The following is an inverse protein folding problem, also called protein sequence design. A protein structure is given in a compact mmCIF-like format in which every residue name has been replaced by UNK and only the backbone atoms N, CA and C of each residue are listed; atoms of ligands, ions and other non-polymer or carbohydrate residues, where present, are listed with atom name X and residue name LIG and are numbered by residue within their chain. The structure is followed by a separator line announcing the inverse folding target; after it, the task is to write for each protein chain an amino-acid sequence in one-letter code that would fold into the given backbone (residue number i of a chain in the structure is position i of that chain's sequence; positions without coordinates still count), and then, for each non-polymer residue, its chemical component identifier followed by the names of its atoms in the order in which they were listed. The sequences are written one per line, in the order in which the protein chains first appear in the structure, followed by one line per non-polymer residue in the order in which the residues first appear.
data_IF_175346806390
#
_entry.id   IF_175346806390
#
_cell.length_a   1.000
_cell.length_b   1.000
_cell.length_c   1.000
_cell.angle_alpha   90.00
_cell.angle_beta   90.00
_cell.angle_gamma   90.00
#
_symmetry.space_group_name_H-M   'P 1'
#
loop_
_entity.id
_entity.type
_entity.pdbx_description
1 polymer ?
#
# COMPACT_ATOMS: atom_id res chain seq x y z
N UNK A 1 -15.06 -18.25 -23.84
CA UNK A 1 -14.79 -18.29 -23.07
C UNK A 1 -12.96 -18.49 -23.51
N UNK A 2 -12.47 -17.34 -22.43
CA UNK A 2 -10.51 -16.84 -22.69
C UNK A 2 -10.07 -17.70 -21.86
N UNK A 3 -8.98 -18.93 -22.08
CA UNK A 3 -7.94 -19.54 -21.34
C UNK A 3 -6.82 -18.63 -20.80
N UNK A 4 -6.67 -19.00 -19.59
CA UNK A 4 -5.25 -18.46 -18.68
C UNK A 4 -4.55 -19.26 -18.58
N UNK A 5 -3.39 -19.47 -18.58
CA UNK A 5 -2.74 -21.37 -17.57
C UNK A 5 -2.47 -20.40 -16.12
N UNK A 6 -2.88 -21.44 -15.01
CA UNK A 6 -1.93 -21.41 -13.67
C UNK A 6 -0.86 -20.77 -13.55
N UNK A 7 0.66 -21.45 -14.75
CA UNK A 7 1.47 -21.57 -14.84
C UNK A 7 1.90 -19.77 -15.53
N UNK A 8 1.40 -19.56 -15.97
CA UNK A 8 1.64 -18.17 -16.57
C UNK A 8 1.14 -17.14 -15.55
N UNK A 9 -0.09 -17.37 -14.97
CA UNK A 9 0.13 -16.43 -13.88
C UNK A 9 1.11 -16.54 -12.75
N UNK A 10 1.54 -18.07 -12.23
CA UNK A 10 2.42 -17.74 -11.44
C UNK A 10 3.80 -17.52 -11.69
N UNK A 11 4.30 -17.02 -12.74
CA UNK A 11 5.19 -16.67 -13.69
C UNK A 11 5.24 -15.06 -13.08
N UNK A 12 4.07 -14.65 -14.29
CA UNK A 12 3.43 -13.36 -13.88
C UNK A 12 4.06 -12.70 -12.26
N UNK A 13 3.10 -13.73 -11.26
CA UNK A 13 2.90 -12.98 -9.76
C UNK A 13 4.62 -13.13 -9.53
N UNK A 14 5.18 -14.23 -9.48
CA UNK A 14 7.36 -14.09 -9.29
C UNK A 14 7.94 -13.43 -9.91
N UNK A 15 7.38 -12.40 -11.09
CA UNK A 15 8.29 -11.46 -11.90
C UNK A 15 7.79 -10.09 -10.59
N UNK A 16 6.46 -9.91 -10.56
CA UNK A 16 5.58 -8.69 -9.47
C UNK A 16 6.25 -8.80 -8.42
N UNK A 17 6.70 -9.58 -7.65
CA UNK A 17 7.12 -9.63 -6.53
C UNK A 17 8.69 -9.16 -6.40
N UNK A 18 9.20 -9.44 -6.88
CA UNK A 18 10.74 -9.57 -7.13
C UNK A 18 11.06 -7.61 -7.59
N UNK A 19 10.00 -7.45 -8.76
CA UNK A 19 10.15 -5.86 -9.09
C UNK A 19 9.98 -5.08 -8.17
N UNK A 20 8.49 -5.45 -7.57
CA UNK A 20 8.08 -4.02 -6.49
C UNK A 20 9.10 -4.31 -5.25
N UNK A 21 10.06 -4.89 -4.90
CA UNK A 21 10.47 -4.69 -4.28
C UNK A 21 12.25 -4.24 -4.66
N UNK A 22 12.60 -4.00 -5.41
CA UNK A 22 13.57 -3.88 -6.18
C UNK A 22 13.61 -2.39 -6.82
N UNK A 23 12.24 -1.80 -7.02
CA UNK A 23 12.29 -1.18 -8.08
C UNK A 23 10.91 0.12 -7.53
N UNK A 24 11.14 1.13 -7.00
CA UNK A 24 10.32 2.21 -6.64
C UNK A 24 9.54 3.11 -8.17
N UNK A 25 8.13 3.43 -8.10
CA UNK A 25 7.71 3.51 -9.55
C UNK A 25 7.80 5.31 -9.34
N UNK A 26 8.66 6.02 -10.74
CA UNK A 26 9.50 6.77 -11.79
C UNK A 26 8.70 7.88 -10.55
N UNK A 27 7.16 7.71 -10.81
CA UNK A 27 6.18 9.17 -10.03
C UNK A 27 6.86 9.76 -8.70
N UNK A 28 6.81 8.37 -7.71
CA UNK A 28 7.33 8.24 -6.52
C UNK A 28 8.94 8.83 -6.59
N UNK A 29 9.44 8.41 -7.09
CA UNK A 29 10.96 8.91 -7.12
C UNK A 29 11.05 10.13 -7.29
N UNK A 30 10.44 10.96 -8.54
CA UNK A 30 10.13 12.28 -8.60
C UNK A 30 9.29 13.31 -7.56
N UNK A 31 8.25 12.99 -6.99
CA UNK A 31 8.10 13.14 -6.05
C UNK A 31 8.85 13.37 -4.93
N UNK A 32 9.83 12.23 -4.37
CA UNK A 32 10.86 12.69 -3.38
C UNK A 32 12.10 13.80 -3.84
N UNK A 33 12.53 13.47 -5.08
CA UNK A 33 13.25 14.62 -5.55
C UNK A 33 12.79 15.92 -5.38
N UNK A 34 11.40 16.25 -5.70
CA UNK A 34 10.81 17.78 -5.31
C UNK A 34 10.45 17.94 -4.18
N UNK A 35 10.18 16.67 -3.20
CA UNK A 35 10.19 17.46 -1.58
C UNK A 35 11.42 17.50 -1.13
N UNK A 36 12.43 17.16 -1.73
CA UNK A 36 13.70 17.19 -1.65
C UNK A 36 14.14 18.46 -1.98
N UNK A 37 13.87 18.81 -3.06
CA UNK A 37 14.05 20.57 -3.40
C UNK A 37 13.66 21.32 -2.47
N UNK A 38 12.03 21.19 -1.98
CA UNK A 38 11.86 22.36 -1.31
C UNK A 38 12.06 22.42 0.31
N UNK A 39 12.85 21.47 1.06
CA UNK A 39 12.96 21.31 2.21
C UNK A 39 13.93 22.08 2.39
N UNK A 40 13.58 23.00 3.43
CA UNK A 40 14.87 24.22 3.92
C UNK A 40 15.17 23.59 5.30
N UNK A 41 15.13 22.84 5.73
CA UNK A 41 16.15 21.54 7.06
C UNK A 41 17.24 20.92 6.30
N UNK A 42 18.28 21.45 6.55
CA UNK A 42 19.30 20.59 6.13
C UNK A 42 19.33 19.16 6.64
N UNK A 43 19.01 18.75 7.83
CA UNK A 43 19.11 17.53 7.75
C UNK A 43 17.99 16.56 7.16
N UNK A 44 16.64 17.22 7.29
CA UNK A 44 15.59 16.85 6.38
C UNK A 44 15.57 16.40 5.10
N UNK A 45 16.70 17.12 4.47
CA UNK A 45 16.82 17.29 3.01
C UNK A 45 18.10 16.22 2.47
N UNK A 46 18.68 15.75 3.82
CA UNK A 46 20.05 14.70 3.25
C UNK A 46 19.17 13.56 3.48
N UNK A 47 18.43 13.54 4.42
CA UNK A 47 17.63 11.98 4.99
C UNK A 47 16.73 11.87 3.47
N UNK A 48 16.22 12.87 3.04
CA UNK A 48 15.71 12.53 1.32
C UNK A 48 16.44 11.98 0.03
N UNK A 49 17.73 12.98 0.21
CA UNK A 49 18.93 12.53 -0.49
C UNK A 49 19.50 10.92 -0.19
N UNK A 50 19.18 10.37 1.01
CA UNK A 50 19.50 8.97 1.10
C UNK A 50 18.46 8.40 0.66
N UNK A 51 17.10 8.58 0.88
CA UNK A 51 15.90 7.56 0.90
C UNK A 51 16.43 7.45 -0.78
N UNK A 52 16.54 8.64 -1.54
CA UNK A 52 16.69 8.90 -3.49
C UNK A 52 17.70 7.67 -3.58
N UNK A 53 19.17 8.08 -2.99
CA UNK A 53 20.34 6.78 -3.25
C UNK A 53 19.50 5.46 -3.44
N UNK A 54 18.98 5.34 -1.99
CA UNK A 54 18.66 3.56 -1.77
C UNK A 54 17.79 3.25 -2.99
N UNK A 55 17.00 4.14 -3.28
CA UNK A 55 16.09 3.38 -3.83
C UNK A 55 16.68 3.37 -5.55
N UNK A 56 17.66 4.25 -5.62
CA UNK A 56 18.04 4.13 -7.07
C UNK A 56 19.07 2.92 -6.93
N UNK A 57 19.91 2.44 -5.96
CA UNK A 57 20.96 1.73 -5.75
C UNK A 57 20.10 0.22 -5.82
N UNK A 58 18.68 0.07 -5.08
CA UNK A 58 17.62 -1.31 -5.28
C UNK A 58 17.59 -1.29 -6.25
N UNK A 59 17.24 -0.33 -7.59
CA UNK A 59 16.86 -0.87 -8.80
C UNK A 59 17.97 -1.18 -10.06
N UNK A 60 19.06 -0.26 -9.40
CA UNK A 60 20.54 -0.65 -10.37
C UNK A 60 21.19 -2.00 -10.00
N UNK A 61 21.27 -2.65 -8.48
CA UNK A 61 21.55 -3.76 -8.33
C UNK A 61 20.64 -4.91 -8.31
N UNK A 62 19.24 -4.78 -8.35
CA UNK A 62 18.29 -5.70 -8.30
C UNK A 62 18.57 -5.97 -7.06
N UNK A 63 18.08 -5.62 -6.24
CA UNK A 63 18.31 -5.54 -4.35
C UNK A 63 17.22 -5.23 -4.07
N UNK A 64 16.54 -5.51 -2.61
CA UNK A 64 15.32 -5.23 -1.74
C UNK A 64 15.51 -3.73 -1.26
N UNK A 65 15.14 -2.68 -1.37
CA UNK A 65 15.14 -1.30 -1.14
C UNK A 65 15.12 -1.27 0.57
N UNK A 66 14.25 -2.41 1.43
CA UNK A 66 14.12 -2.72 2.52
C UNK A 66 14.09 -4.01 3.10
N UNK A 67 15.08 -3.83 3.93
CA UNK A 67 14.80 -5.23 5.13
C UNK A 67 13.56 -5.56 5.44
N UNK A 68 12.80 -5.00 5.67
CA UNK A 68 11.02 -5.12 5.22
C UNK A 68 10.35 -5.57 4.04
N UNK A 69 10.42 -6.46 3.57
CA UNK A 69 9.72 -7.11 2.44
C UNK A 69 8.32 -7.26 1.83
N UNK A 70 7.97 -7.16 2.97
CA UNK A 70 6.64 -6.66 3.77
C UNK A 70 5.63 -8.36 3.82
N UNK A 71 4.49 -8.54 3.82
CA UNK A 71 3.50 -9.13 3.54
C UNK A 71 2.78 -8.91 1.91
N UNK A 72 2.89 -10.00 1.57
CA UNK A 72 2.49 -10.12 -0.07
C UNK A 72 0.80 -9.68 -0.09
N UNK A 73 0.31 -8.56 -0.54
CA UNK A 73 -1.18 -8.21 -0.23
C UNK A 73 -1.67 -7.66 -2.02
N UNK A 74 -2.50 -8.84 -2.51
CA UNK A 74 -2.97 -8.63 -3.59
C UNK A 74 -4.71 -8.25 -3.80
N UNK A 75 -4.52 -7.29 -4.62
CA UNK A 75 -6.33 -7.20 -5.27
C UNK A 75 -6.23 -7.63 -7.04
N UNK A 76 -7.43 -8.70 -7.05
CA UNK A 76 -7.51 -9.38 -7.84
C UNK A 76 -8.83 -9.03 -8.88
N UNK A 77 -8.53 -8.31 -10.06
CA UNK A 77 -9.93 -8.32 -10.93
C UNK A 77 -9.93 -9.42 -11.65
N UNK A 78 -11.06 -10.11 -11.82
CA UNK A 78 -10.91 -11.38 -12.43
C UNK A 78 -12.77 -11.28 -13.56
N UNK A 79 -11.77 -11.41 -14.52
CA UNK A 79 -13.33 -11.38 -15.64
C UNK A 79 -13.44 -12.16 -16.04
N UNK A 80 -15.24 -12.58 -15.38
CA UNK A 80 -16.22 -13.57 -15.58
C UNK A 80 -16.06 -14.59 -16.89
N UNK A 81 -15.31 -13.92 -17.69
CA UNK A 81 -15.54 -14.86 -19.33
C UNK A 81 -13.93 -15.84 -18.95
N UNK A 82 -13.61 -15.05 -17.84
CA UNK A 82 -11.48 -16.09 -18.11
C UNK A 82 -11.79 -17.49 -17.14
N UNK A 83 -11.14 -18.40 -18.12
CA UNK A 83 -11.11 -19.43 -17.21
C UNK A 83 -9.65 -19.53 -17.07
N UNK A 84 -8.84 -20.16 -15.48
CA UNK A 84 -8.09 -20.49 -15.20
C UNK A 84 -7.83 -22.05 -15.42
N UNK A 85 -6.63 -22.18 -16.36
CA UNK A 85 -6.67 -23.91 -17.23
C UNK A 85 -5.16 -24.60 -15.64
N UNK A 86 -5.47 -25.73 -15.19
CA UNK A 86 -3.82 -26.08 -15.02
C UNK A 86 -3.72 -25.71 -13.27
N UNK A 87 -4.61 -25.38 -12.74
CA UNK A 87 -4.74 -25.25 -11.57
C UNK A 87 -5.54 -24.18 -10.76
N UNK A 88 -5.79 -23.81 -9.45
CA UNK A 88 -6.54 -23.15 -9.11
C UNK A 88 -6.00 -21.51 -8.96
N UNK A 89 -6.62 -20.40 -9.03
CA UNK A 89 -5.69 -19.21 -9.52
C UNK A 89 -5.13 -19.11 -7.82
N UNK A 90 -5.75 -18.98 -7.07
CA UNK A 90 -5.02 -18.95 -5.52
C UNK A 90 -4.05 -19.76 -5.13
N UNK A 91 -4.12 -21.12 -5.89
CA UNK A 91 -2.36 -21.63 -5.56
C UNK A 91 -1.09 -21.35 -6.65
N UNK A 92 -1.71 -20.72 -7.75
CA UNK A 92 -1.16 -20.09 -8.91
C UNK A 92 0.02 -18.63 -8.17
N UNK A 93 -1.23 -17.76 -7.76
CA UNK A 93 -0.65 -16.57 -6.82
C UNK A 93 0.59 -16.73 -5.43
N UNK A 94 0.11 -17.78 -4.76
CA UNK A 94 0.48 -18.65 -3.87
C UNK A 94 2.07 -18.87 -4.14
N UNK A 95 2.13 -19.95 -5.36
CA UNK A 95 3.21 -20.54 -5.63
C UNK A 95 4.20 -19.78 -6.42
N UNK A 96 3.43 -18.11 -6.83
CA UNK A 96 4.50 -16.80 -7.34
C UNK A 96 5.00 -16.58 -6.36
N UNK A 97 4.20 -16.12 -5.29
CA UNK A 97 4.77 -15.21 -3.77
C UNK A 97 6.00 -16.37 -3.64
N UNK A 98 5.42 -17.48 -3.47
CA UNK A 98 7.07 -18.61 -2.66
C UNK A 98 8.23 -18.49 -3.00
N UNK A 99 7.84 -18.69 -4.64
CA UNK A 99 9.03 -18.23 -5.77
C UNK A 99 9.85 -17.07 -5.75
N UNK A 100 8.97 -15.83 -6.10
CA UNK A 100 9.40 -14.84 -6.07
C UNK A 100 9.92 -14.46 -4.43
N UNK A 101 9.71 -14.44 -3.21
CA UNK A 101 10.14 -14.27 -2.60
C UNK A 101 11.69 -15.59 -1.63
N UNK A 102 11.69 -16.59 -2.83
CA UNK A 102 12.86 -17.49 -2.45
C UNK A 102 13.98 -16.83 -3.93
N UNK A 103 13.32 -16.64 -5.12
CA UNK A 103 14.13 -15.67 -6.17
C UNK A 103 14.75 -14.54 -5.59
N UNK A 104 13.90 -13.92 -5.59
CA UNK A 104 14.32 -12.39 -5.15
C UNK A 104 15.25 -11.96 -3.84
N UNK A 105 15.72 -13.35 -3.04
CA UNK A 105 16.40 -13.19 -1.62
C UNK A 105 15.80 -12.46 -0.55
N UNK A 106 14.09 -12.22 -0.67
CA UNK A 106 13.67 -11.40 -0.14
C UNK A 106 13.30 -12.30 1.30
N UNK A 107 13.00 -11.00 2.51
CA UNK A 107 12.60 -11.80 3.63
C UNK A 107 11.19 -12.76 3.97
N UNK A 108 11.70 -13.48 4.44
CA UNK A 108 10.23 -14.44 5.33
C UNK A 108 9.61 -13.84 6.15
N UNK A 109 8.83 -13.20 6.36
CA UNK A 109 8.11 -12.49 7.47
C UNK A 109 6.66 -13.19 8.16
N UNK A 110 6.09 -13.78 7.51
CA UNK A 110 4.72 -14.54 7.49
C UNK A 110 5.02 -15.43 8.74
N UNK A 111 4.35 -15.40 10.07
CA UNK A 111 4.21 -16.84 10.84
C UNK A 111 2.58 -17.77 10.50
N UNK A 112 3.02 -18.73 11.16
CA UNK A 112 1.73 -19.64 10.36
C UNK A 112 0.97 -19.72 12.03
N UNK A 113 1.24 -18.94 12.81
CA UNK A 113 0.51 -19.51 14.26
C UNK A 113 0.39 -17.20 15.08
N UNK A 114 -0.70 -16.33 14.85
CA UNK A 114 -0.32 -15.06 15.43
C UNK A 114 -0.15 -14.76 16.79
N UNK A 115 -0.36 -15.76 17.45
CA UNK A 115 -0.32 -15.86 19.08
C UNK A 115 0.74 -16.83 20.08
N UNK A 116 0.60 -18.11 19.55
CA UNK A 116 1.38 -18.77 20.75
C UNK A 116 2.43 -19.28 20.08
N UNK A 117 3.25 -20.12 19.12
CA UNK A 117 4.11 -20.36 18.28
C UNK A 117 4.81 -19.72 17.75
N UNK A 118 3.94 -19.08 16.69
CA UNK A 118 4.82 -17.85 15.98
C UNK A 118 5.60 -18.23 14.85
N UNK A 119 5.83 -19.45 14.54
CA UNK A 119 6.34 -20.27 14.13
C UNK A 119 6.60 -19.52 12.56
N UNK A 120 7.56 -19.35 11.94
CA UNK A 120 7.89 -18.92 10.56
C UNK A 120 7.02 -19.97 9.59
N UNK A 121 6.59 -18.92 8.49
CA UNK A 121 6.23 -20.02 7.37
C UNK A 121 7.17 -20.53 6.53
N UNK A 122 8.58 -20.04 6.59
CA UNK A 122 9.51 -19.95 5.36
C UNK A 122 9.66 -20.00 3.83
N UNK A 123 8.41 -19.04 3.34
CA UNK A 123 8.41 -19.29 2.30
C UNK A 123 7.38 -18.00 2.22
N UNK A 124 6.88 -16.75 2.88
CA UNK A 124 6.44 -16.09 3.10
C UNK A 124 5.04 -16.34 2.41
N UNK A 125 3.95 -17.04 2.50
CA UNK A 125 3.01 -17.60 2.52
C UNK A 125 2.03 -18.05 3.88
N UNK A 126 0.56 -17.62 3.23
CA UNK A 126 -0.13 -17.54 2.39
C UNK A 126 -0.21 -15.48 2.17
N UNK A 127 -0.14 -15.22 0.93
CA UNK A 127 -0.34 -13.75 0.75
C UNK A 127 -2.26 -13.43 1.56
N UNK A 128 -2.65 -12.14 1.38
CA UNK A 128 -3.74 -11.90 1.53
C UNK A 128 -4.09 -11.81 0.26
N UNK A 129 -5.15 -12.07 -0.36
CA UNK A 129 -5.73 -12.21 -1.57
C UNK A 129 -7.44 -11.63 -1.69
N UNK A 130 -7.49 -10.22 -2.46
CA UNK A 130 -9.00 -9.40 -2.10
C UNK A 130 -9.28 -10.21 -3.88
N UNK A 131 -10.40 -10.68 -3.62
CA UNK A 131 -11.09 -10.79 -5.42
C UNK A 131 -11.91 -10.04 -5.86
N UNK A 132 -11.98 -9.52 -6.53
CA UNK A 132 -13.57 -8.74 -7.57
C UNK A 132 -13.74 -9.33 -8.85
N UNK A 133 -14.68 -9.62 -9.13
CA UNK A 133 -15.87 -10.01 -10.13
C UNK A 133 -15.83 -8.41 -11.11
N UNK A 134 -15.30 -8.65 -12.19
CA UNK A 134 -15.65 -7.77 -13.61
C UNK A 134 -15.84 -8.17 -14.64
N UNK A 135 -16.49 -7.42 -15.77
CA UNK A 135 -16.70 -7.82 -16.92
C UNK A 135 -15.54 -8.37 -17.55
N UNK A 136 -15.81 -9.09 -18.82
CA UNK A 136 -15.14 -9.35 -20.00
C UNK A 136 -14.07 -10.68 -19.58
N UNK A 137 -12.36 -11.06 -19.71
CA UNK A 137 -11.91 -11.93 -19.84
C UNK A 137 -10.71 -11.43 -19.59
N UNK A 138 -10.05 -10.39 -19.01
CA UNK A 138 -9.33 -10.57 -18.34
C UNK A 138 -8.79 -10.44 -16.85
N UNK A 139 -7.06 -10.77 -16.63
CA UNK A 139 -7.14 -10.99 -15.37
C UNK A 139 -6.31 -9.84 -14.95
N UNK A 140 -6.56 -9.03 -13.85
CA UNK A 140 -5.32 -8.04 -13.47
C UNK A 140 -5.03 -8.30 -12.27
N UNK A 141 -3.78 -7.96 -11.69
CA UNK A 141 -3.35 -8.19 -10.49
C UNK A 141 -2.44 -7.05 -9.66
N UNK A 142 -2.66 -6.35 -8.70
CA UNK A 142 -1.56 -5.44 -8.32
C UNK A 142 -1.74 -6.08 -7.50
N UNK A 143 -0.46 -5.81 -7.13
CA UNK A 143 0.89 -6.35 -5.83
C UNK A 143 1.27 -5.19 -4.98
N UNK A 144 0.80 -5.20 -3.60
CA UNK A 144 1.22 -4.40 -2.89
C UNK A 144 2.39 -5.42 -1.74
N UNK A 145 3.58 -5.63 -1.20
CA UNK A 145 4.31 -6.06 -0.11
C UNK A 145 4.14 -5.10 0.87
N UNK A 146 3.43 -5.22 1.69
CA UNK A 146 3.41 -4.05 2.83
C UNK A 146 3.63 -4.67 4.17
N UNK A 147 4.54 -3.00 4.35
CA UNK A 147 5.53 -3.92 5.62
C UNK A 147 4.80 -3.53 6.65
N UNK A 148 5.30 -4.31 7.78
CA UNK A 148 4.56 -4.05 9.11
C UNK A 148 4.96 -2.85 10.20
N UNK A 149 5.64 -2.48 9.65
CA UNK A 149 6.22 -0.98 10.63
C UNK A 149 5.16 0.20 10.43
N UNK A 150 4.33 0.09 9.37
CA UNK A 150 3.89 1.22 8.46
C UNK A 150 2.38 0.46 9.23
N UNK A 151 2.11 -0.90 8.41
CA UNK A 151 1.08 -1.46 9.23
C UNK A 151 0.65 -1.58 10.50
N UNK A 152 1.08 -1.41 11.38
CA UNK A 152 0.80 -1.50 13.06
C UNK A 152 0.45 -0.08 13.33
N UNK A 153 0.54 1.22 12.54
CA UNK A 153 -0.06 1.98 12.78
C UNK A 153 -1.19 2.80 12.23
N UNK A 154 -2.10 1.33 11.50
CA UNK A 154 -3.36 1.58 10.83
C UNK A 154 -4.19 1.96 11.97
N UNK A 155 -5.61 2.36 11.51
CA UNK A 155 -6.36 2.48 12.69
C UNK A 155 -7.90 2.53 11.93
N UNK A 156 -9.08 1.58 12.64
CA UNK A 156 -10.53 1.66 12.47
C UNK A 156 -10.80 2.33 13.61
N UNK A 157 -12.47 3.08 12.78
CA UNK A 157 -13.14 3.81 13.62
C UNK A 157 -14.77 3.88 13.35
N UNK A 158 -15.55 3.53 14.24
CA UNK A 158 -16.85 3.94 13.64
C UNK A 158 -17.28 4.98 14.11
N UNK A 159 -17.52 5.82 13.07
CA UNK A 159 -18.12 7.36 13.25
C UNK A 159 -19.34 6.80 13.30
N UNK A 160 -19.92 8.34 13.49
CA UNK A 160 -21.39 8.82 14.17
C UNK A 160 -21.50 9.57 12.42
N UNK A 161 -22.69 9.57 11.33
CA UNK A 161 -22.87 10.45 10.96
C UNK A 161 -23.13 11.85 10.97
N UNK A 162 -23.29 12.17 12.04
CA UNK A 162 -22.92 13.72 12.78
C UNK A 162 -21.57 13.79 12.99
N UNK A 163 -20.44 13.30 12.60
CA UNK A 163 -19.56 13.71 13.45
C UNK A 163 -19.13 14.25 11.39
N UNK A 164 -19.81 13.68 10.68
CA UNK A 164 -19.50 13.94 8.93
C UNK A 164 -18.05 14.13 8.75
N UNK A 165 -17.60 14.92 7.79
CA UNK A 165 -16.23 15.43 7.21
C UNK A 165 -15.08 15.97 8.15
N UNK A 166 -15.79 17.03 9.07
CA UNK A 166 -14.77 17.18 10.00
C UNK A 166 -14.57 15.86 11.22
N UNK A 167 -15.44 14.92 11.59
CA UNK A 167 -15.04 14.32 12.63
C UNK A 167 -13.97 13.05 11.21
N UNK A 168 -14.00 12.51 10.18
CA UNK A 168 -13.28 11.63 9.25
C UNK A 168 -12.03 12.45 9.18
N UNK A 169 -12.22 13.87 8.89
CA UNK A 169 -10.61 14.77 9.20
C UNK A 169 -9.71 14.18 10.63
N UNK A 170 -10.42 14.74 11.41
CA UNK A 170 -9.40 14.63 12.69
C UNK A 170 -9.50 13.00 13.10
N UNK A 171 -10.23 12.05 12.76
CA UNK A 171 -9.74 10.76 12.94
C UNK A 171 -8.70 10.39 12.01
N UNK A 172 -8.17 10.65 10.68
CA UNK A 172 -7.14 11.13 10.13
C UNK A 172 -5.99 11.41 10.63
N UNK A 173 -6.37 12.59 10.95
CA UNK A 173 -5.24 13.64 11.57
C UNK A 173 -4.81 12.94 12.88
N UNK A 174 -5.20 12.55 13.78
CA UNK A 174 -4.82 11.57 14.81
C UNK A 174 -4.47 10.18 15.28
N UNK A 175 -4.77 9.82 13.75
CA UNK A 175 -3.80 8.15 13.24
C UNK A 175 -2.55 8.79 13.11
N UNK A 176 -2.31 9.53 12.28
CA UNK A 176 -1.01 10.11 11.97
C UNK A 176 -0.25 10.55 12.79
N UNK A 177 -0.83 11.65 13.82
CA UNK A 177 -0.02 11.99 14.97
C UNK A 177 0.64 11.04 16.05
N UNK A 178 -0.50 10.19 15.95
CA UNK A 178 0.11 8.78 16.57
C UNK A 178 0.81 8.04 16.44
N UNK A 179 1.14 7.88 14.84
CA UNK A 179 1.90 7.13 14.74
C UNK A 179 3.64 7.35 14.45
N UNK A 180 3.16 8.90 14.31
CA UNK A 180 4.60 9.83 14.08
C UNK A 180 5.75 9.65 13.30
N UNK A 181 6.81 9.03 14.21
CA UNK A 181 8.21 8.41 13.28
C UNK A 181 8.15 6.98 12.76
N UNK A 182 7.09 6.33 13.72
CA UNK A 182 7.59 5.10 13.64
C UNK A 182 6.71 3.91 11.88
N UNK A 183 6.15 4.62 10.66
CA UNK A 183 6.03 4.32 10.01
C UNK A 183 7.11 4.70 8.94
N UNK A 184 8.59 4.97 9.50
CA UNK A 184 9.33 5.52 8.73
C UNK A 184 8.63 6.64 7.34
N UNK A 185 8.79 7.57 8.01
CA UNK A 185 8.09 8.66 7.20
C UNK A 185 8.81 9.58 5.76
N UNK A 186 9.26 10.25 4.80
CA UNK A 186 7.60 10.65 4.60
C UNK A 186 6.22 9.39 4.39
N UNK A 187 5.46 9.32 4.56
CA UNK A 187 4.49 8.71 4.32
C UNK A 187 3.27 8.39 3.04
N UNK A 188 2.35 7.79 3.27
CA UNK A 188 1.44 7.89 2.16
C UNK A 188 0.14 7.01 2.86
N UNK A 189 -1.04 8.07 3.01
CA UNK A 189 -1.92 7.41 3.79
C UNK A 189 -3.11 6.88 2.54
N UNK A 190 -3.45 5.91 2.90
CA UNK A 190 -4.92 5.48 2.53
C UNK A 190 -5.83 5.40 3.51
N UNK A 191 -7.52 6.06 3.06
CA UNK A 191 -8.07 5.90 3.58
C UNK A 191 -8.92 5.74 2.99
N UNK A 192 -10.34 4.94 3.98
CA UNK A 192 -11.64 3.87 3.40
C UNK A 192 -12.32 4.51 4.53
N UNK A 193 -13.29 5.06 3.83
CA UNK A 193 -14.44 5.75 3.82
C UNK A 193 -16.24 5.03 3.54
N UNK A 194 -16.67 4.74 4.60
CA UNK A 194 -18.02 4.13 3.94
C UNK A 194 -18.31 2.01 4.22
N UNK A 195 -19.25 1.36 3.89
CA UNK A 195 -19.09 0.26 3.78
C UNK A 195 -19.79 -0.26 5.26
N UNK A 196 -18.52 -1.46 5.68
CA UNK A 196 -19.21 -2.17 6.28
C UNK A 196 -17.50 -1.96 7.40
N UNK A 197 -17.12 -2.75 8.62
CA UNK A 197 -16.11 -2.51 9.27
C UNK A 197 -14.94 -2.83 8.40
N UNK A 198 -15.02 -4.10 7.97
CA UNK A 198 -14.01 -5.26 7.18
C UNK A 198 -13.92 -4.06 5.86
N UNK A 199 -14.89 -4.05 5.20
CA UNK A 199 -15.02 -3.14 4.05
C UNK A 199 -14.20 -1.72 3.78
N UNK A 200 -14.27 -1.11 4.92
CA UNK A 200 -13.38 0.75 5.05
C UNK A 200 -12.12 0.15 5.18
N UNK A 201 -11.69 -0.67 6.26
CA UNK A 201 -10.34 -1.30 6.26
C UNK A 201 -9.93 -1.32 4.87
N UNK A 202 -10.41 -2.62 4.19
CA UNK A 202 -10.17 -3.13 2.62
C UNK A 202 -10.01 -2.04 1.55
N UNK A 203 -10.77 -0.94 1.84
CA UNK A 203 -10.65 0.29 1.07
C UNK A 203 -9.75 0.90 1.47
N UNK A 204 -9.38 1.28 2.30
CA UNK A 204 -8.00 2.28 3.10
C UNK A 204 -6.53 0.94 2.10
N UNK A 205 -6.79 0.08 2.42
CA UNK A 205 -5.41 -0.76 1.96
C UNK A 205 -5.69 -0.68 -0.14
N UNK A 206 -6.74 -0.47 -0.40
CA UNK A 206 -7.01 -0.26 -1.62
C UNK A 206 -6.31 1.17 -2.10
N UNK A 207 -6.69 2.41 -1.18
CA UNK A 207 -6.00 3.68 -1.49
C UNK A 207 -4.26 3.38 -1.56
N UNK A 208 -3.65 2.74 -0.75
CA UNK A 208 -2.70 2.70 -0.63
C UNK A 208 -2.31 1.80 -2.18
N UNK A 209 -2.45 0.98 -3.28
CA UNK A 209 -2.59 0.86 -4.58
C UNK A 209 -2.59 1.61 -5.46
N UNK A 210 -3.08 2.86 -5.04
CA UNK A 210 -3.06 3.59 -6.10
C UNK A 210 -2.19 4.00 -6.27
N UNK A 211 -2.07 5.08 -7.91
CA UNK A 211 -0.26 5.61 -8.59
C UNK A 211 -0.71 7.28 -7.51
N UNK A 212 0.49 7.45 -7.03
CA UNK A 212 0.62 8.85 -5.92
C UNK A 212 0.41 9.92 -6.71
N UNK A 213 0.41 10.15 -8.05
CA UNK A 213 -0.71 11.15 -8.63
C UNK A 213 -2.17 11.44 -9.00
N UNK A 214 -2.33 9.83 -8.50
CA UNK A 214 -4.18 10.11 -8.76
C UNK A 214 -4.81 10.62 -7.56
N UNK A 215 -6.21 11.21 -7.94
CA UNK A 215 -6.97 12.01 -7.42
C UNK A 215 -8.23 11.36 -7.44
N UNK A 216 -9.06 11.62 -6.42
CA UNK A 216 -10.72 10.73 -5.90
C UNK A 216 -11.42 11.58 -7.22
N UNK A 217 -12.29 10.52 -7.82
CA UNK A 217 -12.66 11.13 -9.08
C UNK A 217 -13.94 12.44 -8.75
N UNK A 218 -14.10 12.24 -7.16
CA UNK A 218 -15.70 13.52 -6.96
C UNK A 218 -14.66 14.63 -5.90
N UNK A 219 -14.88 15.92 -6.44
CA UNK A 219 -14.18 16.67 -6.36
C UNK A 219 -14.03 16.95 -4.55
N UNK A 220 -15.31 16.75 -3.86
CA UNK A 220 -15.37 17.01 -2.46
C UNK A 220 -14.09 15.80 -1.69
N UNK A 221 -14.27 14.96 -2.02
CA UNK A 221 -12.63 13.87 -1.30
C UNK A 221 -11.47 13.70 -2.25
N UNK A 222 -11.53 14.56 -2.99
CA UNK A 222 -9.98 15.56 -3.97
C UNK A 222 -9.75 16.34 -3.06
N UNK A 223 -10.33 17.51 -2.64
CA UNK A 223 -10.34 18.55 -1.99
C UNK A 223 -10.15 18.19 -0.76
N UNK A 224 -10.58 16.87 0.32
CA UNK A 224 -10.42 16.25 1.26
C UNK A 224 -8.81 16.05 1.64
N UNK A 225 -8.38 15.09 0.52
CA UNK A 225 -7.71 14.67 0.15
C UNK A 225 -6.04 15.88 0.80
N UNK A 226 -6.34 16.62 -0.57
CA UNK A 226 -5.29 17.87 -0.47
C UNK A 226 -5.03 18.86 0.69
N UNK A 227 -6.38 18.54 1.26
CA UNK A 227 -6.72 19.47 3.06
C UNK A 227 -6.21 18.88 4.28
N UNK A 228 -5.97 17.46 3.88
CA UNK A 228 -5.82 16.32 5.13
C UNK A 228 -3.64 16.27 4.47
N UNK A 229 -3.46 16.12 3.16
CA UNK A 229 -2.09 16.38 2.89
C UNK A 229 -1.30 17.23 3.81
N UNK A 230 -1.83 18.38 3.29
CA UNK A 230 -1.57 19.76 4.07
C UNK A 230 -1.18 19.96 5.34
N UNK A 231 -2.22 19.54 6.02
CA UNK A 231 -2.74 19.23 7.13
C UNK A 231 -1.26 18.29 7.66
N UNK A 232 -0.91 17.48 7.27
CA UNK A 232 -0.29 16.42 7.99
C UNK A 232 1.42 17.06 7.65
N UNK A 233 1.31 17.52 6.79
CA UNK A 233 2.76 18.31 6.32
C UNK A 233 3.21 19.21 7.45
N UNK A 234 2.10 20.77 7.62
CA UNK A 234 2.26 21.09 9.00
C UNK A 234 2.56 20.40 10.53
N UNK A 235 2.42 19.05 10.33
CA UNK A 235 2.67 18.26 11.68
C UNK A 235 4.30 18.45 12.24
N UNK A 236 4.91 18.83 11.26
CA UNK A 236 6.73 18.94 11.32
C UNK A 236 7.32 17.50 11.61
N UNK A 237 6.20 16.56 11.47
CA UNK A 237 6.89 14.94 11.52
C UNK A 237 8.62 14.86 10.78
N UNK A 238 8.34 14.81 9.19
CA UNK A 238 9.29 15.25 8.60
C UNK A 238 9.76 13.78 8.50
N UNK A 239 10.77 13.63 7.23
CA UNK A 239 11.47 12.50 6.87
C UNK A 239 12.47 11.51 8.20
N UNK A 240 11.85 10.04 8.31
CA UNK A 240 12.66 9.63 9.34
C UNK A 240 11.71 9.79 10.99
N UNK A 241 10.91 10.68 11.13
CA UNK A 241 10.42 11.55 11.72
C UNK A 241 11.32 12.85 12.66
N UNK A 242 12.37 13.45 11.98
CA UNK A 242 13.09 14.31 12.43
C UNK A 242 13.13 15.55 12.48
N UNK A 243 11.63 15.48 12.03
CA UNK A 243 11.28 17.04 11.28
C UNK A 243 11.82 17.61 9.91
N UNK A 244 10.87 18.07 9.33
CA UNK A 244 10.67 19.18 8.22
C UNK A 244 9.51 19.17 7.87
N UNK A 245 9.31 19.19 6.53
CA UNK A 245 8.07 20.08 5.93
C UNK A 245 7.39 18.66 5.57
N UNK A 246 8.35 17.41 4.56
CA UNK A 246 7.40 16.51 4.19
C UNK A 246 7.13 15.38 5.01
N UNK A 247 6.05 15.01 6.02
CA UNK A 247 5.88 14.28 6.59
C UNK A 247 5.14 13.09 5.65
N UNK A 248 4.11 13.29 4.90
CA UNK A 248 3.49 12.55 3.61
C UNK A 248 3.85 12.96 2.42
N UNK A 249 3.66 12.09 1.80
CA UNK A 249 3.49 12.22 0.17
C UNK A 249 2.31 12.45 -0.68
N UNK A 250 1.42 11.53 -0.17
CA UNK A 250 -0.11 11.67 -0.66
C UNK A 250 -1.12 11.25 0.71
N UNK A 251 -2.18 11.59 0.43
CA UNK A 251 -3.27 11.17 1.10
C UNK A 251 -3.86 10.42 -0.09
N UNK A 252 -4.99 9.43 -0.05
CA UNK A 252 -5.69 8.91 -1.03
C UNK A 252 -7.02 8.24 -0.16
N UNK A 253 -7.94 8.77 -0.80
CA UNK A 253 -9.54 8.45 -0.46
C UNK A 253 -10.21 7.52 -1.12
N UNK A 254 -10.76 5.90 -0.84
CA UNK A 254 -11.82 5.47 -1.06
C UNK A 254 -13.06 5.39 -0.63
N UNK A 255 -13.84 5.05 -1.30
CA UNK A 255 -15.30 5.70 -0.53
C UNK A 255 -16.51 4.02 -1.32
N UNK A 256 -17.52 3.69 -0.27
CA UNK A 256 -18.29 2.99 -0.62
C UNK A 256 -19.14 3.43 0.02
N UNK A 257 -20.73 3.22 -0.40
CA UNK A 257 -22.21 3.19 -0.23
C UNK A 257 -22.02 2.62 1.28
N UNK A 258 -22.88 3.38 2.44
CA UNK A 258 -22.72 2.82 3.57
C UNK A 258 -24.12 2.83 4.28
N UNK A 259 -24.46 2.62 5.55
CA UNK A 259 -25.86 2.12 6.29
C UNK A 259 -25.91 3.56 6.59
N UNK A 260 -27.15 3.75 6.52
CA UNK A 260 -27.60 5.65 6.68
C UNK A 260 -27.19 5.95 8.16
N UNK A 261 -27.19 4.66 9.45
CA UNK A 261 -27.15 5.23 10.65
C UNK A 261 -25.35 5.22 10.88
N UNK A 262 -24.60 5.10 10.00
CA UNK A 262 -22.97 4.48 9.85
C UNK A 262 -22.16 5.25 9.46
N UNK A 263 -20.88 5.66 10.10
CA UNK A 263 -19.85 6.13 9.14
C UNK A 263 -18.32 5.38 9.52
N UNK A 264 -18.44 4.35 9.07
CA UNK A 264 -17.14 3.75 9.37
C UNK A 264 -15.97 4.44 8.63
N UNK A 265 -14.90 4.20 9.23
CA UNK A 265 -13.77 5.14 8.41
C UNK A 265 -12.25 4.30 8.78
N UNK A 266 -11.70 3.98 7.82
CA UNK A 266 -10.34 3.28 8.41
C UNK A 266 -8.97 4.24 8.36
N UNK A 267 -8.31 3.96 8.19
CA UNK A 267 -6.52 5.01 7.97
C UNK A 267 -5.18 3.58 7.93
N UNK A 268 -5.19 3.37 6.53
CA UNK A 268 -3.98 2.58 6.54
C UNK A 268 -2.82 3.26 5.92
N UNK A 269 -1.45 3.14 6.87
CA UNK A 269 -0.59 3.63 6.19
C UNK A 269 0.82 3.44 5.88
N UNK A 270 1.54 3.77 4.40
CA UNK A 270 2.84 3.41 4.03
C UNK A 270 4.22 4.68 3.86
N UNK A 271 5.03 3.48 4.65
CA UNK A 271 5.99 4.40 4.47
C UNK A 271 6.44 4.96 3.31
N UNK A 272 7.99 5.53 3.02
CA UNK A 272 8.39 5.98 2.13
C UNK A 272 8.46 5.15 0.95
N UNK A 273 8.76 3.67 1.32
CA UNK A 273 9.06 2.89 0.34
C UNK A 273 7.37 2.10 -0.19
N UNK A 274 6.77 3.28 -0.83
CA UNK A 274 5.52 3.23 -0.95
C UNK A 274 5.76 2.59 -2.66
N UNK A 275 5.67 1.13 -2.64
CA UNK A 275 5.70 0.37 -3.83
C UNK A 275 4.83 -0.41 -4.21
N UNK A 276 4.16 -0.58 -4.96
CA UNK A 276 3.36 -1.67 -5.87
C UNK A 276 3.45 -1.89 -7.48
N UNK A 277 2.88 -2.84 -7.67
CA UNK A 277 2.82 -3.59 -9.11
C UNK A 277 2.04 -3.93 -9.51
N UNK A 278 1.18 -3.68 -11.14
CA UNK A 278 -0.52 -4.17 -11.56
C UNK A 278 0.25 -4.30 -12.89
N UNK A 279 -0.27 -5.50 -13.23
CA UNK A 279 -0.06 -6.64 -14.39
C UNK A 279 -1.46 -7.44 -15.11
N UNK A 280 -2.07 -6.50 -16.39
CA UNK A 280 -2.87 -7.25 -16.81
C UNK A 280 -2.60 -8.45 -17.76
N UNK A 281 -3.26 -9.90 -17.40
CA UNK A 281 -2.83 -11.01 -18.92
C UNK A 281 -4.05 -11.25 -19.27
#
# INVERSE_FOLDING_TARGET
MRELSATAVQRAVTAMVIDANCRISPEVLRQLERCRAQEERPLAASILGRIIENDQLAAEQCVPMCQDTGMAVFRVQLGQELHITGGTLEAAIQEGVRQGYREGYLRKSVVADPVFRRDNTGDNTPAVIYYELTEGDRLTLTFAPKGFGSENMSAVKMLKPADGAEGVKAFVLDAVRHAGPNPCPPIVVGVGIGGTFEKCAQLSKFALMRELDSHHPLPEYRDMEQELLAAINRMDIGPAGLGGRTSALAVHIETFHTHIAGLPVAVNICCHAYRHSTVTL
#
